data_IF_579070767637
#
_entry.id   IF_579070767637
#
_cell.length_a   1.000
_cell.length_b   1.000
_cell.length_c   1.000
_cell.angle_alpha   90.00
_cell.angle_beta   90.00
_cell.angle_gamma   90.00
#
_symmetry.space_group_name_H-M   'P 1'
#
loop_
_entity.id
_entity.type
_entity.pdbx_description
1 polymer ?
#
# COMPACT_ATOMS: atom_id res chain seq x y z
N UNK A 1 -8.61 40.04 -22.52
CA UNK A 1 -7.34 38.74 -23.31
C UNK A 1 -7.63 37.53 -22.52
N UNK A 2 -9.08 36.93 -22.65
CA UNK A 2 -9.62 35.48 -22.19
C UNK A 2 -8.72 34.53 -22.96
N UNK A 3 -7.55 33.91 -22.36
CA UNK A 3 -6.82 32.89 -22.84
C UNK A 3 -7.57 31.95 -22.57
N UNK A 4 -8.65 31.32 -23.64
CA UNK A 4 -9.10 29.79 -23.28
C UNK A 4 -8.02 28.77 -22.93
N UNK A 5 -7.62 28.05 -22.27
CA UNK A 5 -6.96 27.05 -22.43
C UNK A 5 -7.65 26.18 -21.96
N UNK A 6 -7.71 25.59 -23.76
CA UNK A 6 -8.09 24.30 -24.13
C UNK A 6 -7.61 22.92 -23.57
N UNK A 7 -7.37 22.97 -22.09
CA UNK A 7 -6.39 21.69 -21.81
C UNK A 7 -6.76 20.59 -22.66
N UNK A 8 -5.67 20.22 -23.41
CA UNK A 8 -5.74 18.53 -23.96
C UNK A 8 -6.12 17.61 -23.05
N UNK A 9 -7.31 16.64 -22.88
CA UNK A 9 -7.48 16.09 -22.43
C UNK A 9 -6.80 14.72 -22.12
N UNK A 10 -5.93 14.49 -20.93
CA UNK A 10 -5.09 13.52 -20.88
C UNK A 10 -5.61 12.04 -21.38
N UNK A 11 -5.09 11.29 -22.18
CA UNK A 11 -5.97 10.06 -22.32
C UNK A 11 -5.69 9.07 -21.43
N UNK A 12 -6.58 8.51 -20.84
CA UNK A 12 -6.71 7.32 -20.22
C UNK A 12 -5.36 6.28 -20.19
N UNK A 13 -4.75 6.01 -18.83
CA UNK A 13 -3.81 4.86 -19.48
C UNK A 13 -4.15 3.75 -19.62
N UNK A 14 -3.06 3.10 -20.51
CA UNK A 14 -3.54 1.73 -21.09
C UNK A 14 -2.70 0.67 -19.62
N UNK A 15 -4.08 -0.28 -19.18
CA UNK A 15 -3.99 -0.85 -18.18
C UNK A 15 -4.07 -2.61 -18.52
N UNK A 16 -3.31 -3.70 -17.78
CA UNK A 16 -2.80 -4.53 -18.11
C UNK A 16 -2.57 -5.36 -16.69
N UNK A 17 -3.58 -6.22 -16.66
CA UNK A 17 -3.46 -7.07 -15.57
C UNK A 17 -2.52 -9.07 -15.78
N UNK A 18 -1.53 -9.47 -15.42
CA UNK A 18 -0.88 -10.49 -15.70
C UNK A 18 -0.66 -11.33 -14.10
N UNK A 19 -0.71 -12.72 -14.19
CA UNK A 19 -0.89 -13.71 -12.91
C UNK A 19 0.44 -14.46 -13.36
N UNK A 20 1.19 -13.88 -12.54
CA UNK A 20 2.66 -14.95 -12.42
C UNK A 20 2.67 -15.74 -12.15
N UNK A 21 3.05 -17.01 -12.95
CA UNK A 21 3.65 -18.21 -12.39
C UNK A 21 4.10 -18.45 -11.18
N UNK A 22 4.32 -19.95 -10.19
CA UNK A 22 4.83 -20.23 -9.09
C UNK A 22 6.11 -20.88 -10.05
N UNK A 23 7.09 -19.90 -10.21
CA UNK A 23 8.46 -20.63 -10.95
C UNK A 23 9.50 -19.96 -9.96
N UNK A 24 11.11 -20.46 -10.35
CA UNK A 24 11.57 -20.21 -8.72
C UNK A 24 11.80 -18.14 -9.52
N UNK A 25 12.05 -17.77 -8.20
CA UNK A 25 12.01 -16.39 -8.00
C UNK A 25 12.91 -15.19 -9.43
N UNK A 26 13.92 -15.79 -9.76
CA UNK A 26 14.30 -15.24 -10.84
C UNK A 26 13.89 -15.10 -12.21
N UNK A 27 13.04 -16.38 -12.08
CA UNK A 27 11.95 -16.22 -13.39
C UNK A 27 11.17 -15.13 -13.19
N UNK A 28 10.40 -14.43 -12.19
CA UNK A 28 9.08 -14.25 -11.88
C UNK A 28 9.58 -12.33 -11.61
N UNK A 29 10.83 -11.88 -11.92
CA UNK A 29 11.63 -10.58 -11.74
C UNK A 29 11.06 -10.22 -13.19
N UNK A 30 10.41 -8.57 -13.38
CA UNK A 30 10.25 -8.50 -14.93
C UNK A 30 11.24 -7.96 -15.08
N UNK A 31 11.75 -7.52 -16.50
CA UNK A 31 12.77 -6.99 -17.22
C UNK A 31 12.09 -5.68 -18.14
N UNK A 32 11.81 -5.05 -17.70
CA UNK A 32 11.22 -4.07 -18.74
C UNK A 32 11.59 -2.61 -18.39
N UNK A 33 11.28 -1.38 -19.43
CA UNK A 33 11.45 0.02 -18.73
C UNK A 33 10.40 1.25 -18.38
N UNK A 34 9.71 0.08 -16.83
CA UNK A 34 8.97 0.79 -16.18
C UNK A 34 9.66 2.17 -15.76
N UNK A 35 9.03 3.37 -15.73
CA UNK A 35 9.34 4.26 -14.55
C UNK A 35 9.29 4.44 -13.31
N UNK A 36 8.42 3.31 -12.69
CA UNK A 36 8.30 3.43 -11.32
C UNK A 36 7.63 2.05 -10.76
N UNK A 37 8.20 0.88 -9.85
CA UNK A 37 7.71 0.09 -9.63
C UNK A 37 6.71 0.21 -7.89
N UNK A 38 5.72 -0.12 -7.55
CA UNK A 38 4.73 0.07 -6.65
C UNK A 38 4.58 -1.32 -6.06
N UNK A 39 5.29 -1.68 -4.89
CA UNK A 39 4.83 -2.96 -4.95
C UNK A 39 3.61 -3.06 -3.66
N UNK A 40 2.66 -3.73 -3.35
CA UNK A 40 1.38 -3.44 -2.48
C UNK A 40 0.79 -4.76 -1.83
N UNK A 41 0.32 -4.58 -1.03
CA UNK A 41 -0.46 -5.26 -0.03
C UNK A 41 -1.03 -4.57 0.98
N UNK A 42 -1.62 -5.46 2.06
CA UNK A 42 -2.23 -5.30 3.34
C UNK A 42 -3.02 -6.40 4.56
N UNK A 43 -3.63 -6.00 5.29
CA UNK A 43 -4.80 -6.53 6.02
C UNK A 43 -3.68 -7.65 6.49
N UNK A 44 -2.22 -7.78 7.33
CA UNK A 44 -1.78 -8.31 7.86
C UNK A 44 -2.77 -8.95 9.12
N UNK A 45 -3.21 -7.61 9.41
CA UNK A 45 -3.98 -8.66 10.69
C UNK A 45 -3.44 -9.02 12.32
N UNK A 46 -2.17 -8.27 12.24
CA UNK A 46 -1.82 -8.79 13.80
C UNK A 46 -0.57 -10.28 12.82
N UNK A 47 -0.68 -10.78 11.82
CA UNK A 47 0.11 -11.68 11.32
C UNK A 47 1.25 -11.32 10.70
N UNK A 48 2.54 -11.82 11.37
CA UNK A 48 3.67 -11.92 10.41
C UNK A 48 4.15 -12.81 9.71
N UNK A 49 3.71 -14.22 9.84
CA UNK A 49 4.34 -15.60 9.15
C UNK A 49 3.40 -15.63 7.80
N UNK A 50 3.72 -17.05 7.04
CA UNK A 50 2.79 -16.94 6.36
C UNK A 50 1.72 -18.10 6.76
N UNK A 51 0.32 -17.73 6.05
CA UNK A 51 -0.62 -18.36 6.41
C UNK A 51 -0.66 -20.23 6.34
N UNK A 52 -1.04 -20.67 7.21
CA UNK A 52 -1.05 -22.00 8.38
C UNK A 52 -1.82 -23.01 7.27
N UNK A 53 -1.59 -22.61 6.08
CA UNK A 53 -2.07 -23.73 5.04
C UNK A 53 -1.12 -25.06 4.63
N UNK A 54 -1.33 -26.22 5.26
CA UNK A 54 -0.20 -27.22 5.37
C UNK A 54 0.71 -27.76 4.10
N UNK A 55 0.03 -27.43 2.86
CA UNK A 55 0.53 -27.58 1.36
C UNK A 55 1.37 -26.77 0.61
N UNK A 56 0.87 -25.34 1.23
CA UNK A 56 1.06 -24.67 0.44
C UNK A 56 1.16 -22.70 1.21
N UNK A 57 1.99 -22.62 2.11
CA UNK A 57 1.85 -21.82 3.14
C UNK A 57 2.07 -20.38 2.36
N UNK A 58 1.53 -19.64 2.26
CA UNK A 58 1.77 -18.34 1.04
C UNK A 58 1.79 -17.10 2.07
N UNK A 59 2.15 -16.16 1.93
CA UNK A 59 2.30 -14.91 2.47
C UNK A 59 3.33 -14.28 3.49
N UNK A 60 3.25 -13.82 4.67
CA UNK A 60 4.79 -13.56 5.26
C UNK A 60 4.91 -11.81 5.19
N UNK A 61 5.47 -11.46 5.94
CA UNK A 61 6.28 -10.19 5.91
C UNK A 61 7.32 -10.15 5.13
N UNK A 62 8.45 -11.26 5.99
CA UNK A 62 9.55 -11.92 5.37
C UNK A 62 9.53 -11.73 4.02
N UNK A 63 8.40 -12.40 3.57
CA UNK A 63 8.49 -12.94 1.67
C UNK A 63 8.15 -11.94 0.89
N UNK A 64 7.38 -10.77 1.33
CA UNK A 64 6.97 -9.63 1.06
C UNK A 64 7.76 -8.89 0.88
N UNK A 65 8.78 -8.44 1.63
CA UNK A 65 10.06 -7.66 1.42
C UNK A 65 11.71 -8.23 0.99
N UNK A 66 11.68 -9.97 1.00
CA UNK A 66 12.36 -10.66 -0.25
C UNK A 66 12.45 -9.92 -1.52
N UNK A 67 11.03 -10.52 -1.58
CA UNK A 67 10.53 -9.68 -3.12
C UNK A 67 10.90 -8.35 -3.78
N UNK A 68 10.55 -7.83 -2.56
CA UNK A 68 10.74 -6.38 -2.86
C UNK A 68 12.64 -6.17 -3.13
N UNK A 69 13.49 -6.20 -2.76
CA UNK A 69 14.43 -6.30 -2.38
C UNK A 69 14.96 -7.30 -3.57
N UNK A 70 14.56 -8.26 -4.12
CA UNK A 70 14.79 -9.04 -5.49
C UNK A 70 14.67 -7.90 -6.62
N UNK A 71 13.56 -7.36 -6.83
CA UNK A 71 12.76 -6.72 -7.78
C UNK A 71 13.76 -5.44 -7.74
N UNK A 72 14.06 -4.65 -6.84
CA UNK A 72 15.00 -3.50 -6.82
C UNK A 72 16.62 -3.66 -7.09
N UNK A 73 16.63 -5.45 -6.70
CA UNK A 73 18.46 -5.27 -7.24
C UNK A 73 18.34 -6.24 -8.43
N UNK A 74 17.49 -6.60 -9.15
CA UNK A 74 17.14 -6.44 -10.64
C UNK A 74 17.02 -6.22 -11.41
N UNK A 75 16.43 -4.57 -11.25
CA UNK A 75 16.46 -3.72 -12.05
C UNK A 75 16.85 -1.94 -11.27
N UNK A 76 18.05 -2.23 -10.75
CA UNK A 76 18.93 -0.99 -10.32
C UNK A 76 17.92 0.72 -10.68
N UNK A 77 18.34 0.32 -11.68
CA UNK A 77 17.63 2.32 -12.68
C UNK A 77 15.82 1.93 -12.58
N UNK A 78 14.99 1.67 -11.74
CA UNK A 78 13.93 1.41 -11.75
C UNK A 78 13.32 1.27 -10.45
N UNK A 79 12.96 2.55 -9.73
CA UNK A 79 12.58 2.69 -8.35
C UNK A 79 11.71 1.78 -8.21
N UNK A 80 11.98 1.17 -6.59
CA UNK A 80 10.82 0.33 -6.59
C UNK A 80 10.64 0.55 -5.02
N UNK A 81 8.77 0.79 -4.54
CA UNK A 81 8.56 1.27 -3.62
C UNK A 81 7.73 0.13 -2.85
N UNK A 82 7.70 -0.25 -1.77
CA UNK A 82 6.83 -0.94 -0.66
C UNK A 82 5.67 -0.96 0.17
N UNK A 83 4.64 -0.82 -0.07
CA UNK A 83 3.56 0.07 0.37
C UNK A 83 2.10 -0.92 0.90
N UNK A 84 1.92 -0.41 2.10
CA UNK A 84 0.63 -1.44 2.60
C UNK A 84 -0.55 -0.61 2.79
N UNK A 85 -1.90 -0.73 2.31
CA UNK A 85 -2.84 -0.36 2.55
C UNK A 85 -3.35 -0.15 3.66
N UNK A 86 -3.24 -1.09 4.70
CA UNK A 86 -3.86 -0.54 5.89
C UNK A 86 -4.21 -2.30 6.38
N UNK A 87 -4.74 -1.98 7.61
CA UNK A 87 -5.06 -2.78 8.46
C UNK A 87 -3.80 -4.14 9.17
N UNK A 88 -2.73 -3.64 9.15
CA UNK A 88 -1.55 -4.47 9.14
C UNK A 88 -1.28 -4.79 11.19
N UNK A 89 -2.34 -3.95 11.67
CA UNK A 89 -2.66 -4.56 13.45
C UNK A 89 -3.59 -5.93 13.27
N UNK A 90 -4.17 -6.00 14.23
CA UNK A 90 -5.50 -6.51 14.91
C UNK A 90 -6.33 -5.90 16.02
N UNK A 91 -7.51 -5.70 15.99
CA UNK A 91 -8.03 -5.25 16.79
C UNK A 91 -9.16 -5.93 17.37
N UNK A 92 -8.45 -7.50 17.69
CA UNK A 92 -9.22 -8.13 18.20
C UNK A 92 -9.88 -8.03 19.88
N UNK A 93 -11.15 -7.55 20.06
CA UNK A 93 -11.56 -7.62 21.20
C UNK A 93 -13.00 -8.02 21.91
N UNK A 94 -12.51 -7.66 23.59
CA UNK A 94 -13.24 -8.25 24.13
C UNK A 94 -14.56 -6.54 25.20
N UNK A 95 -15.39 -6.76 24.31
CA UNK A 95 -16.19 -5.47 25.11
C UNK A 95 -15.38 -4.28 24.45
N UNK A 96 -15.02 -3.53 25.09
CA UNK A 96 -13.89 -1.94 24.70
C UNK A 96 -12.63 -2.34 25.32
N UNK A 97 -11.93 -3.36 25.25
CA UNK A 97 -10.48 -3.82 25.30
C UNK A 97 -10.24 -4.67 24.80
N UNK A 98 -8.95 -4.23 23.64
CA UNK A 98 -8.24 -5.51 23.06
C UNK A 98 -8.16 -6.58 24.03
N UNK A 99 -8.15 -7.70 23.41
CA UNK A 99 -7.84 -8.92 24.19
C UNK A 99 -5.66 -9.23 24.50
N UNK A 100 -5.52 -8.93 25.65
CA UNK A 100 -3.89 -9.35 25.47
C UNK A 100 -3.03 -10.31 24.74
N UNK A 101 -3.86 -11.56 24.01
CA UNK A 101 -3.03 -11.39 23.09
C UNK A 101 -3.13 -11.08 21.35
N UNK A 102 -4.14 -10.28 21.10
CA UNK A 102 -3.99 -8.97 20.29
C UNK A 102 -2.55 -8.53 20.84
N UNK A 103 -2.76 -7.61 21.90
CA UNK A 103 -1.43 -6.94 21.92
C UNK A 103 0.08 -7.52 21.53
N UNK A 104 -0.13 -9.00 21.92
CA UNK A 104 1.37 -9.70 21.71
C UNK A 104 1.42 -9.82 20.19
N UNK A 105 0.44 -10.30 19.85
CA UNK A 105 0.48 -9.91 18.20
C UNK A 105 0.69 -9.16 16.89
N UNK A 106 0.23 -7.78 17.78
CA UNK A 106 0.41 -6.43 17.30
C UNK A 106 2.33 -6.51 17.81
N UNK A 107 2.63 -6.78 19.13
CA UNK A 107 4.06 -6.24 19.20
C UNK A 107 5.12 -7.19 18.56
N UNK A 108 4.56 -8.21 17.61
CA UNK A 108 5.51 -9.22 16.66
C UNK A 108 5.00 -8.29 15.82
N UNK A 109 3.88 -8.04 14.83
CA UNK A 109 4.41 -7.12 13.92
C UNK A 109 5.24 -6.01 13.97
N UNK A 110 5.08 -5.00 14.89
CA UNK A 110 6.07 -3.89 15.64
C UNK A 110 7.33 -4.77 15.11
N UNK A 111 7.44 -5.90 15.37
CA UNK A 111 9.16 -6.12 15.85
C UNK A 111 9.17 -6.35 14.17
N UNK A 112 8.66 -7.42 13.66
CA UNK A 112 8.86 -7.70 12.05
C UNK A 112 9.10 -6.86 11.33
N UNK A 113 8.02 -5.27 11.29
CA UNK A 113 8.20 -4.31 10.76
C UNK A 113 9.65 -3.66 10.76
N UNK A 114 9.97 -3.81 11.60
CA UNK A 114 11.62 -3.54 11.84
C UNK A 114 12.57 -3.89 11.09
N UNK A 115 12.88 -5.13 10.97
CA UNK A 115 13.36 -5.97 10.29
C UNK A 115 13.07 -6.24 8.59
N UNK A 116 11.76 -5.81 8.40
CA UNK A 116 11.26 -6.14 6.94
C UNK A 116 10.31 -4.96 6.83
N UNK A 117 10.94 -3.57 6.50
CA UNK A 117 10.12 -2.32 6.15
C UNK A 117 9.74 -2.34 5.13
N UNK A 118 8.30 -1.86 5.15
CA UNK A 118 7.57 -0.94 4.48
C UNK A 118 7.73 0.47 4.24
N UNK A 119 7.95 0.61 2.88
CA UNK A 119 8.20 2.26 3.12
C UNK A 119 6.67 3.34 3.49
N UNK A 120 5.63 3.12 3.20
CA UNK A 120 4.59 3.53 3.56
C UNK A 120 3.59 2.96 3.95
N UNK A 121 3.30 3.02 5.35
CA UNK A 121 1.99 2.33 5.99
C UNK A 121 0.85 3.20 5.85
N UNK A 122 -0.15 2.66 5.63
CA UNK A 122 -1.59 3.51 5.88
C UNK A 122 -2.29 2.89 7.62
N UNK A 123 -2.36 4.16 8.02
CA UNK A 123 -3.26 3.44 9.33
C UNK A 123 -4.35 3.85 9.24
N UNK A 124 -4.95 2.88 9.98
CA UNK A 124 -6.79 2.56 9.52
C UNK A 124 -7.25 2.73 10.81
N UNK A 125 -8.17 2.72 10.61
CA UNK A 125 -9.36 2.33 11.76
C UNK A 125 -9.29 1.48 13.00
N UNK A 126 -8.50 0.32 12.16
CA UNK A 126 -7.75 -1.33 12.86
C UNK A 126 -6.53 -1.22 13.50
N UNK A 127 -6.33 -0.30 13.44
CA UNK A 127 -4.51 0.19 13.81
C UNK A 127 -4.78 1.12 14.73
N UNK A 128 -5.00 2.25 14.63
CA UNK A 128 -5.22 3.24 15.89
C UNK A 128 -5.44 2.61 17.38
N UNK A 129 -5.66 1.05 17.81
CA UNK A 129 -6.47 1.07 18.85
C UNK A 129 -4.97 0.88 19.70
N UNK A 130 -3.69 0.61 18.92
CA UNK A 130 -2.42 0.08 19.12
C UNK A 130 -1.49 0.39 18.55
N UNK A 131 -1.46 1.60 17.29
CA UNK A 131 -0.42 1.81 16.55
C UNK A 131 0.70 2.86 17.21
N UNK A 132 0.25 3.32 18.43
CA UNK A 132 1.58 3.69 19.50
C UNK A 132 2.02 3.12 20.42
N UNK A 133 2.20 1.91 20.75
CA UNK A 133 2.82 0.50 21.27
C UNK A 133 4.40 0.41 20.63
N UNK A 134 4.45 0.73 19.35
CA UNK A 134 6.13 1.27 18.77
C UNK A 134 6.30 1.78 17.74
N UNK A 135 7.83 2.28 17.45
CA UNK A 135 7.69 3.37 16.55
C UNK A 135 7.88 2.50 14.91
N UNK A 136 7.32 3.41 14.00
CA UNK A 136 8.12 3.00 12.54
C UNK A 136 7.59 4.06 11.77
N UNK A 137 8.59 3.93 10.60
CA UNK A 137 8.68 5.21 9.71
C UNK A 137 7.25 5.04 8.74
N UNK A 138 7.16 6.08 7.94
CA UNK A 138 6.37 6.10 6.88
C UNK A 138 4.82 5.89 7.29
N UNK A 139 4.70 5.70 8.35
CA UNK A 139 3.10 6.28 9.11
C UNK A 139 2.39 7.17 8.09
N UNK A 140 1.38 6.52 7.46
CA UNK A 140 0.39 8.46 6.43
C UNK A 140 -1.19 7.90 7.34
N UNK A 141 -2.03 8.96 7.32
CA UNK A 141 -3.52 9.29 7.26
C UNK A 141 -3.72 10.09 6.76
N UNK A 142 -4.29 10.90 5.62
CA UNK A 142 -5.39 12.02 5.32
C UNK A 142 -6.50 12.39 6.60
N UNK A 143 -7.06 11.26 6.64
CA UNK A 143 -8.71 11.02 7.50
C UNK A 143 -8.74 11.37 8.45
N UNK A 144 -7.93 10.62 9.09
CA UNK A 144 -7.87 10.69 10.78
C UNK A 144 -6.36 10.84 11.72
N UNK A 145 -6.35 11.72 12.55
CA UNK A 145 -4.99 12.26 13.38
C UNK A 145 -5.59 12.23 14.73
N UNK A 146 -4.54 12.02 15.65
CA UNK A 146 -4.27 11.88 16.53
C UNK A 146 -2.74 12.96 17.32
N UNK A 147 -3.24 13.43 18.10
CA UNK A 147 -2.25 14.95 18.70
C UNK A 147 -1.06 13.94 18.72
N UNK A 148 -0.59 12.72 19.41
CA UNK A 148 0.54 12.48 20.14
C UNK A 148 0.97 10.71 19.75
N UNK A 149 0.17 10.92 18.47
CA UNK A 149 0.93 9.60 17.50
C UNK A 149 1.33 10.45 16.07
N UNK A 150 2.86 9.93 15.64
CA UNK A 150 3.50 10.32 14.70
C UNK A 150 3.12 9.81 12.95
N UNK A 151 1.30 9.79 12.67
CA UNK A 151 0.90 9.57 11.33
C UNK A 151 0.26 11.08 10.99
N UNK A 152 1.12 11.04 9.79
CA UNK A 152 1.11 12.31 9.15
C UNK A 152 -0.02 12.24 7.64
N UNK A 153 -0.32 13.30 7.00
CA UNK A 153 -1.54 13.53 6.10
C UNK A 153 -0.82 12.59 5.21
N UNK A 154 0.79 12.70 4.66
CA UNK A 154 0.72 12.02 3.24
C UNK A 154 2.40 12.05 3.48
N UNK A 155 2.97 11.22 2.25
CA UNK A 155 4.65 11.48 2.72
C UNK A 155 5.00 11.68 1.17
N UNK A 156 6.46 12.53 0.65
CA UNK A 156 6.71 12.54 -0.38
C UNK A 156 7.95 11.82 -0.51
N UNK A 157 8.02 11.00 -1.31
CA UNK A 157 9.45 10.29 -1.83
C UNK A 157 9.69 10.17 -2.60
N UNK A 158 11.24 10.70 -2.83
CA UNK A 158 12.00 10.94 -4.40
C UNK A 158 12.12 9.01 -4.66
N UNK A 159 12.08 8.99 -5.94
CA UNK A 159 12.15 7.87 -7.08
C UNK A 159 12.40 7.87 -8.32
N UNK A 160 13.71 7.68 -8.30
CA UNK A 160 14.47 8.40 -9.39
C UNK A 160 14.27 9.89 -10.00
N UNK A 161 13.93 9.96 -11.01
CA UNK A 161 13.77 11.20 -11.27
C UNK A 161 12.01 11.89 -10.97
N UNK A 162 11.24 11.33 -10.14
CA UNK A 162 9.41 11.09 -9.82
C UNK A 162 9.81 11.41 -8.44
N UNK A 163 8.86 12.78 -8.13
CA UNK A 163 8.83 12.65 -6.78
C UNK A 163 7.45 11.93 -6.60
N UNK A 164 6.97 10.97 -5.83
CA UNK A 164 6.05 10.51 -5.68
C UNK A 164 4.93 10.85 -3.97
N UNK A 165 3.92 11.18 -4.25
CA UNK A 165 3.25 11.76 -3.14
C UNK A 165 2.28 10.41 -2.84
N UNK A 166 2.38 9.71 -1.03
CA UNK A 166 1.51 8.76 -0.78
C UNK A 166 0.59 9.13 0.33
N UNK A 167 -0.52 9.11 0.30
CA UNK A 167 -1.51 9.21 1.02
C UNK A 167 -2.30 8.20 1.82
N UNK A 168 -3.02 7.82 2.59
CA UNK A 168 -4.06 6.63 3.16
C UNK A 168 -5.22 7.55 3.28
N UNK A 169 -6.67 6.70 3.33
CA UNK A 169 -7.72 7.10 3.91
C UNK A 169 -8.03 5.45 4.30
N UNK A 170 -9.22 6.22 5.10
CA UNK A 170 -9.83 4.49 5.92
C UNK A 170 -11.32 5.16 6.47
N UNK A 171 -12.10 3.79 6.62
CA UNK A 171 -13.58 4.59 7.05
C UNK A 171 -13.26 4.60 8.48
N UNK A 172 -14.06 5.79 9.31
CA UNK A 172 -13.97 5.90 10.60
C UNK A 172 -14.87 4.80 11.57
N UNK A 173 -13.98 4.63 12.32
CA UNK A 173 -13.70 3.51 13.54
C UNK A 173 -15.10 3.60 14.34
N UNK A 174 -14.87 2.80 15.50
CA UNK A 174 -15.36 2.43 16.51
C UNK A 174 -15.11 3.20 17.18
N UNK A 175 -15.62 5.01 17.82
CA UNK A 175 -15.01 5.36 18.60
C UNK A 175 -14.80 4.91 20.09
N UNK A 176 -15.28 3.78 20.70
CA UNK A 176 -14.43 3.20 22.17
C UNK A 176 -13.31 2.44 21.74
N UNK A 177 -12.85 1.88 20.73
CA UNK A 177 -11.41 1.05 20.16
C UNK A 177 -10.74 2.26 20.07
N UNK A 178 -10.97 3.60 19.62
CA UNK A 178 -10.01 4.76 18.92
C UNK A 178 -9.23 5.25 20.11
N UNK A 179 -7.72 5.61 20.24
CA UNK A 179 -7.32 6.37 20.95
C UNK A 179 -8.01 7.58 21.26
N UNK A 180 -8.14 8.22 22.66
CA UNK A 180 -8.34 9.60 23.07
C UNK A 180 -7.81 10.83 21.69
N UNK A 181 -8.56 11.12 21.30
CA UNK A 181 -8.28 12.84 21.13
C UNK A 181 -8.28 12.40 19.21
N UNK A 182 -8.38 10.97 18.91
CA UNK A 182 -8.38 10.83 17.56
C UNK A 182 -9.53 11.78 16.75
N UNK A 183 -9.24 12.25 15.90
CA UNK A 183 -10.15 13.17 15.02
C UNK A 183 -10.36 12.19 14.02
N UNK A 184 -11.68 12.19 12.81
CA UNK A 184 -11.92 11.86 11.81
C UNK A 184 -12.90 12.84 10.61
N UNK A 185 -12.35 12.66 9.26
CA UNK A 185 -13.28 13.37 8.44
C UNK A 185 -13.56 12.57 8.01
N UNK A 186 -14.30 12.81 6.89
CA UNK A 186 -15.11 12.09 5.83
C UNK A 186 -13.71 11.84 4.48
N UNK A 187 -13.44 10.19 4.34
CA UNK A 187 -12.52 10.07 3.40
C UNK A 187 -12.33 10.83 2.10
N UNK A 188 -13.13 11.21 1.76
CA UNK A 188 -13.27 11.88 0.15
C UNK A 188 -12.89 13.63 0.48
N UNK A 189 -13.98 13.92 1.53
CA UNK A 189 -13.60 15.23 2.16
C UNK A 189 -11.53 15.87 2.49
N UNK A 190 -11.56 14.80 3.08
CA UNK A 190 -10.08 14.72 3.83
C UNK A 190 -9.16 15.00 2.67
N UNK A 191 -9.36 14.26 1.15
CA UNK A 191 -8.35 14.07 -0.08
C UNK A 191 -8.91 15.22 -0.61
N UNK A 192 -9.85 15.75 -1.27
CA UNK A 192 -10.17 16.40 -1.72
C UNK A 192 -9.30 18.04 -1.32
N UNK A 193 -9.50 18.76 0.25
CA UNK A 193 -8.74 19.35 1.22
C UNK A 193 -7.10 19.14 0.85
N UNK A 194 -6.74 17.73 0.59
CA UNK A 194 -5.48 17.73 0.30
C UNK A 194 -4.84 17.79 -1.11
N UNK A 195 -5.61 16.87 -1.94
CA UNK A 195 -4.82 16.76 -3.41
C UNK A 195 -4.62 18.52 -3.94
N UNK A 196 -5.31 19.38 -3.19
CA UNK A 196 -3.99 20.56 -4.49
C UNK A 196 -2.96 20.80 -4.08
N UNK A 197 -2.63 20.40 -2.88
CA UNK A 197 -1.56 20.58 -2.06
C UNK A 197 -0.24 19.53 -2.31
N UNK A 198 -0.87 18.14 -3.27
CA UNK A 198 0.18 17.10 -3.51
C UNK A 198 0.25 17.41 -5.36
N UNK A 199 -0.97 18.20 -5.74
CA UNK A 199 -0.45 18.11 -7.27
C UNK A 199 0.52 18.72 -7.51
N UNK A 200 0.79 19.84 -6.62
CA UNK A 200 2.08 20.64 -6.58
C UNK A 200 3.33 20.17 -6.36
N UNK A 201 3.02 19.32 -5.64
CA UNK A 201 4.65 18.60 -4.96
C UNK A 201 4.71 17.40 -5.22
N UNK A 202 4.22 16.74 -6.00
CA UNK A 202 4.81 15.41 -6.46
C UNK A 202 4.34 15.13 -8.03
N UNK A 203 4.95 14.31 -9.15
CA UNK A 203 4.84 13.86 -10.60
C UNK A 203 3.56 12.85 -10.36
N UNK A 204 3.57 12.04 -8.93
CA UNK A 204 2.60 10.82 -9.19
C UNK A 204 2.26 10.75 -7.61
N UNK A 205 0.56 10.88 -7.34
CA UNK A 205 -0.09 10.93 -6.40
C UNK A 205 -0.68 9.62 -6.16
N UNK A 206 -0.18 8.63 -5.08
CA UNK A 206 -0.78 7.37 -4.45
C UNK A 206 -1.85 7.59 -3.05
N UNK A 207 -3.24 6.89 -3.61
CA UNK A 207 -3.93 6.94 -2.29
C UNK A 207 -3.73 5.23 -1.96
N UNK A 208 -4.12 5.03 -0.88
CA UNK A 208 -3.89 4.03 -0.03
C UNK A 208 -5.76 3.74 0.68
N UNK A 209 -6.14 3.49 0.56
CA UNK A 209 -7.38 3.18 0.76
C UNK A 209 -8.12 1.42 1.87
N UNK A 210 -8.35 2.01 2.57
CA UNK A 210 -8.77 0.98 3.58
C UNK A 210 -9.98 0.89 3.96
N UNK A 211 -10.85 0.03 3.42
CA UNK A 211 -12.65 -0.66 4.05
C UNK A 211 -13.59 0.73 3.53
N UNK A 212 -13.65 1.38 2.28
CA UNK A 212 -14.71 2.12 1.59
C UNK A 212 -15.06 1.82 0.27
N UNK A 213 -15.60 0.50 0.08
CA UNK A 213 -15.89 0.14 -1.65
C UNK A 213 -16.98 1.12 -1.84
N UNK A 214 -17.69 1.55 -1.37
CA UNK A 214 -18.02 2.52 -2.02
C UNK A 214 -17.78 3.71 -2.62
N UNK A 215 -16.96 4.48 -1.78
CA UNK A 215 -16.10 5.78 -1.75
C UNK A 215 -14.98 5.96 -2.78
N UNK A 216 -14.58 4.39 -2.55
CA UNK A 216 -12.96 4.08 -3.47
C UNK A 216 -13.32 4.51 -4.98
N UNK A 217 -14.39 4.50 -5.50
CA UNK A 217 -14.79 4.33 -6.71
C UNK A 217 -15.11 6.32 -6.83
N UNK A 218 -15.33 7.11 -6.11
CA UNK A 218 -15.08 8.27 -6.36
C UNK A 218 -14.28 9.09 -6.15
N UNK A 219 -13.05 8.25 -4.82
CA UNK A 219 -11.20 8.96 -4.77
C UNK A 219 -10.99 8.57 -6.10
N UNK A 220 -11.14 7.23 -6.43
CA UNK A 220 -9.97 7.86 -8.00
C UNK A 220 -11.06 8.04 -8.76
N UNK A 221 -11.78 8.66 -9.06
CA UNK A 221 -12.45 9.75 -9.81
C UNK A 221 -11.58 11.04 -9.14
N UNK A 222 -10.98 11.34 -8.68
CA UNK A 222 -10.85 12.50 -8.03
C UNK A 222 -9.92 13.12 -8.67
N UNK A 223 -10.00 14.41 -9.48
CA UNK A 223 -8.64 15.29 -10.16
C UNK A 223 -7.19 14.79 -9.05
N UNK A 224 -6.47 14.23 -10.37
CA UNK A 224 -4.92 14.65 -9.34
C UNK A 224 -4.48 13.18 -8.47
N UNK A 225 -5.25 12.21 -8.55
CA UNK A 225 -5.69 10.98 -8.05
C UNK A 225 -4.67 10.23 -9.39
N UNK A 226 -3.21 9.89 -9.30
CA UNK A 226 -3.07 9.07 -10.36
C UNK A 226 -2.86 7.37 -9.79
N UNK A 227 -3.05 7.16 -9.02
CA UNK A 227 -3.04 5.70 -8.04
C UNK A 227 -3.73 5.36 -7.27
N UNK A 228 -4.89 4.57 -7.68
CA UNK A 228 -5.64 3.89 -5.86
C UNK A 228 -5.03 2.67 -5.68
N UNK A 229 -4.40 1.97 -4.53
CA UNK A 229 -4.71 0.95 -3.71
C UNK A 229 -5.86 0.34 -3.15
N UNK A 230 -6.56 -0.35 -2.98
CA UNK A 230 -7.74 -0.59 -2.17
C UNK A 230 -7.43 -1.88 -1.48
N UNK A 231 -7.67 -1.81 -0.22
CA UNK A 231 -7.76 -2.95 0.57
C UNK A 231 -9.28 -2.86 1.61
N UNK A 232 -10.12 -4.26 1.43
CA UNK A 232 -10.95 -4.46 1.85
C UNK A 232 -11.62 -5.95 1.85
N UNK A 233 -10.55 -7.14 2.56
CA UNK A 233 -11.28 -8.22 2.52
C UNK A 233 -11.28 -9.32 0.95
N UNK A 234 -10.37 -8.46 0.34
CA UNK A 234 -10.40 -9.40 -1.09
C UNK A 234 -9.67 -10.55 -1.47
N UNK A 235 -10.35 -11.74 -1.80
CA UNK A 235 -10.27 -13.12 -2.26
C UNK A 235 -10.14 -13.47 -3.26
N UNK A 236 -10.27 -12.73 -4.58
CA UNK A 236 -11.01 -12.99 -5.93
C UNK A 236 -9.33 -12.60 -6.71
N UNK A 237 -8.94 -12.89 -8.28
CA UNK A 237 -8.57 -12.37 -9.09
C UNK A 237 -9.05 -10.82 -9.56
N UNK A 238 -8.55 -9.93 -9.39
CA UNK A 238 -8.86 -8.58 -10.03
C UNK A 238 -7.89 -8.28 -11.19
N UNK A 239 -8.17 -7.66 -12.24
CA UNK A 239 -7.04 -6.55 -13.54
C UNK A 239 -7.05 -5.30 -12.34
N UNK A 240 -6.31 -4.43 -13.25
CA UNK A 240 -6.63 -3.26 -13.09
C UNK A 240 -7.03 -2.48 -13.66
N UNK A 241 -8.21 -1.61 -13.38
CA UNK A 241 -8.50 -1.06 -14.19
C UNK A 241 -8.72 0.41 -13.92
N UNK A 242 -9.07 1.90 -14.90
CA UNK A 242 -9.13 2.68 -14.73
C UNK A 242 -10.25 3.69 -14.35
N UNK A 243 -10.32 4.67 -13.73
CA UNK A 243 -11.19 5.51 -12.97
C UNK A 243 -10.77 6.88 -13.22
N UNK A 244 -11.32 7.75 -14.14
CA UNK A 244 -10.84 9.05 -14.44
C UNK A 244 -9.56 8.54 -14.98
N UNK A 245 -8.38 9.26 -14.34
CA UNK A 245 -7.39 9.46 -14.78
C UNK A 245 -6.25 8.08 -13.73
N UNK A 246 -6.77 7.96 -13.29
CA UNK A 246 -6.32 7.03 -11.98
C UNK A 246 -6.33 5.51 -12.48
N UNK A 247 -5.12 4.70 -12.37
CA UNK A 247 -5.31 3.06 -12.02
C UNK A 247 -5.50 3.28 -10.86
N UNK A 248 -6.46 2.04 -10.98
CA UNK A 248 -7.16 1.34 -9.59
C UNK A 248 -6.83 -0.51 -9.32
N UNK A 249 -5.55 -0.55 -8.53
CA UNK A 249 -5.57 -1.56 -8.03
C UNK A 249 -6.10 -2.65 -6.37
N UNK A 250 -6.02 -3.40 -6.38
CA UNK A 250 -6.66 -4.79 -4.93
C UNK A 250 -5.56 -5.29 -4.53
N UNK A 251 -5.44 -4.70 -3.01
CA UNK A 251 -4.54 -5.73 -2.38
C UNK A 251 -5.64 -7.59 -2.27
N UNK A 252 -4.70 -8.30 -2.10
CA UNK A 252 -5.31 -9.46 -1.50
C UNK A 252 -5.30 -9.35 0.34
N UNK A 253 -6.43 -9.59 0.79
CA UNK A 253 -6.39 -10.23 2.33
C UNK A 253 -5.48 -10.61 2.57
N UNK A 254 -5.02 -10.50 3.39
CA UNK A 254 -3.32 -10.60 4.56
C UNK A 254 -2.02 -11.07 3.59
N UNK A 255 -2.20 -10.61 2.29
CA UNK A 255 -1.20 -10.51 1.27
C UNK A 255 -0.60 -11.82 1.45
N UNK A 256 -1.68 -12.87 1.00
CA UNK A 256 -0.63 -14.22 0.17
C UNK A 256 -0.26 -14.21 -1.37
N UNK A 257 -0.70 -12.90 -1.54
CA UNK A 257 0.09 -12.93 -2.91
C UNK A 257 0.19 -10.79 -3.15
N UNK A 258 1.52 -11.02 -3.18
CA UNK A 258 1.63 -9.29 -3.59
C UNK A 258 1.60 -8.72 -4.68
N UNK A 259 1.23 -7.52 -5.10
CA UNK A 259 0.55 -6.79 -6.09
C UNK A 259 1.99 -6.27 -6.65
N UNK A 260 2.34 -6.10 -7.71
CA UNK A 260 3.83 -5.36 -8.52
C UNK A 260 3.07 -4.40 -9.53
N UNK A 261 2.42 -3.33 -9.24
CA UNK A 261 2.36 -2.10 -10.13
C UNK A 261 3.26 -1.41 -10.94
N UNK A 262 3.47 -2.06 -12.41
CA UNK A 262 4.92 -1.31 -13.04
C UNK A 262 3.74 -0.20 -13.80
N UNK A 263 4.83 1.04 -13.43
CA UNK A 263 4.21 2.49 -13.96
C UNK A 263 4.96 2.87 -15.26
N UNK A 264 4.79 3.36 -16.59
CA UNK A 264 4.99 4.29 -17.34
C UNK A 264 4.31 5.43 -17.33
N UNK A 265 5.42 6.40 -17.03
CA UNK A 265 5.27 7.82 -16.48
C UNK A 265 5.58 8.80 -17.99
N UNK A 266 4.83 9.92 -18.78
CA UNK A 266 5.43 10.86 -19.56
C UNK A 266 4.81 11.76 -18.86
N UNK A 267 5.25 12.83 -19.11
CA UNK A 267 5.15 14.58 -19.08
C UNK A 267 4.70 14.66 -17.40
N UNK A 268 4.99 13.68 -16.68
CA UNK A 268 3.68 13.95 -15.38
C UNK A 268 2.49 13.28 -14.95
N UNK A 269 2.32 12.34 -16.35
CA UNK A 269 1.12 11.44 -16.03
C UNK A 269 2.05 9.63 -16.34
N UNK A 270 0.57 9.13 -15.89
CA UNK A 270 0.88 7.47 -15.96
C UNK A 270 0.21 7.28 -17.28
N UNK A 271 1.11 7.14 -18.12
CA UNK A 271 0.53 6.60 -19.51
C UNK A 271 0.01 4.70 -19.34
N UNK A 272 0.93 4.18 -19.30
CA UNK A 272 1.19 2.65 -19.28
C UNK A 272 0.60 2.10 -17.38
N UNK A 273 -0.32 0.49 -17.44
CA UNK A 273 0.36 0.44 -16.32
C UNK A 273 0.51 -1.32 -16.41
N UNK A 274 1.08 -2.17 -15.27
CA UNK A 274 0.85 -3.61 -15.90
C UNK A 274 1.13 -3.44 -14.31
N UNK A 275 -0.13 -4.71 -14.08
CA UNK A 275 -0.43 -5.20 -12.32
C UNK A 275 0.60 -6.46 -12.95
N UNK A 276 1.24 -7.03 -12.00
CA UNK A 276 1.50 -8.56 -11.91
C UNK A 276 1.03 -8.70 -10.15
N UNK A 277 0.36 -10.28 -10.61
CA UNK A 277 0.56 -10.70 -9.18
C UNK A 277 1.28 -11.95 -9.13
N UNK A 278 1.89 -11.93 -7.31
CA UNK A 278 2.93 -12.75 -7.18
C UNK A 278 2.86 -13.13 -5.93
N UNK A 279 2.89 -14.56 -6.37
CA UNK A 279 2.21 -15.75 -5.30
C UNK A 279 3.72 -15.25 -4.19
N UNK A 280 3.69 -15.21 -2.92
CA UNK A 280 4.32 -15.23 -2.00
C UNK A 280 4.58 -16.67 -1.36
N UNK A 281 5.36 -17.31 -1.90
CA UNK A 281 5.12 -18.77 -1.60
C UNK A 281 6.52 -19.36 -0.88
N UNK A 282 7.46 -20.33 -0.56
CA UNK A 282 8.28 -20.92 -0.06
C UNK A 282 9.42 -20.86 -1.50
N UNK A 283 9.58 -20.65 -2.56
CA UNK A 283 10.68 -20.16 -3.16
C UNK A 283 11.32 -18.95 -2.55
N UNK A 284 10.33 -18.17 -1.75
CA UNK A 284 11.20 -16.73 -1.48
C UNK A 284 11.99 -17.82 -0.53
N UNK A 285 11.59 -18.30 0.80
CA UNK A 285 12.46 -18.79 1.42
C UNK A 285 13.97 -19.19 1.57
N UNK A 286 14.79 -19.45 -0.05
CA UNK A 286 15.57 -19.59 -0.10
C UNK A 286 16.56 -18.46 -0.28
N UNK A 287 16.14 -17.16 -0.47
CA UNK A 287 16.71 -15.96 -0.36
C UNK A 287 17.10 -15.66 1.06
N UNK A 288 15.66 -15.52 1.98
CA UNK A 288 15.99 -15.13 3.21
C UNK A 288 17.02 -16.33 4.11
N UNK A 289 17.94 -17.24 3.38
CA UNK A 289 18.86 -18.10 4.04
C UNK A 289 19.77 -17.48 3.71
N UNK A 290 20.27 -16.44 2.68
CA UNK A 290 21.72 -16.56 2.80
C UNK A 290 22.18 -16.10 4.03
N UNK A 291 24.06 -16.32 4.13
CA UNK A 291 24.70 -16.13 5.41
C UNK A 291 25.62 -14.72 5.21
N UNK A 292 24.88 -13.60 6.37
CA UNK A 292 25.20 -12.39 6.35
C UNK A 292 24.03 -11.47 6.91
N UNK A 293 22.84 -11.80 6.96
CA UNK A 293 21.39 -11.59 7.29
C UNK A 293 20.91 -11.64 8.64
N UNK A 294 21.18 -10.95 9.69
CA UNK A 294 20.91 -11.35 10.60
C UNK A 294 19.04 -11.14 10.82
N UNK A 295 19.18 -12.28 12.03
CA UNK A 295 17.62 -12.60 12.29
C UNK A 295 17.02 -11.84 13.16
#
# INVERSE_FOLDING_TARGET
MLSTWLGLAVAAPEVEGLDVPRVPLSQRLASDDASLVLLYGGEQRGETEPCGCALAPLGGLARATTYAEAVRAAAPDTPALLLNAGAWLSNTSLGLQLLDETHEANARVHAALRVHPWDVLNVTFRDWPDVASGPRPGLVSANTHAPDIPVVRYRLLSAGEHTVAITGVTRVGLPHLQPPGLSAQPPVEALEALLPELQHRADVVVVLIYDLPREARTIAGLPGVDVVIEAGGYHARWGPWVEGEAVWVRTWEATPRLGELRLWIEAGSVVRALERTIDLDSSLDAALTRPGRLR
#
